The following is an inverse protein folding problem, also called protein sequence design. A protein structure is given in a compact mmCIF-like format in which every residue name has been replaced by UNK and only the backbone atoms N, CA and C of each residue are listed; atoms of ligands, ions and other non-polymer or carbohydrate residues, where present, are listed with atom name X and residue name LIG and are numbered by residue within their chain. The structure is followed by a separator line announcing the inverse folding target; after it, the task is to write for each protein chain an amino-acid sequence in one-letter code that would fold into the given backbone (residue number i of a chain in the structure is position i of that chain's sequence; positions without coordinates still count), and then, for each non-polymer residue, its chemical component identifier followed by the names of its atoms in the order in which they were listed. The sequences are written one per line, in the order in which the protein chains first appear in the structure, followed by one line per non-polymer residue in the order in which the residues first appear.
data_IF_619331522857
#
_entry.id   IF_619331522857
#
_cell.length_a   1.000
_cell.length_b   1.000
_cell.length_c   1.000
_cell.angle_alpha   90.00
_cell.angle_beta   90.00
_cell.angle_gamma   90.00
#
_symmetry.space_group_name_H-M   'P 1'
#
loop_
_entity.id
_entity.type
_entity.pdbx_description
1 polymer ?
#
# COMPACT_ATOMS: atom_id res chain seq x y z
N UNK A 1 18.56 6.39 0.51
CA UNK A 1 17.98 5.30 -0.40
C UNK A 1 16.81 5.26 -0.48
N UNK A 2 15.78 3.75 -1.45
CA UNK A 2 14.99 3.12 -0.77
C UNK A 2 15.05 2.01 -0.97
N UNK A 3 14.41 1.19 0.36
CA UNK A 3 14.77 -0.01 0.29
C UNK A 3 13.34 -0.70 0.06
N UNK A 4 13.35 -2.07 -0.24
CA UNK A 4 11.38 -2.29 -0.57
C UNK A 4 11.39 -3.60 0.32
N UNK A 5 10.59 -3.96 0.93
CA UNK A 5 10.77 -4.65 2.06
C UNK A 5 9.40 -6.02 1.26
N UNK A 6 10.16 -7.30 0.89
CA UNK A 6 9.21 -8.28 0.59
C UNK A 6 10.17 -8.44 -0.94
N UNK A 7 9.84 -9.91 -1.30
CA UNK A 7 10.57 -10.00 -2.49
C UNK A 7 9.76 -10.95 -3.95
N UNK A 8 8.27 -10.94 -3.31
CA UNK A 8 7.22 -11.71 -4.32
C UNK A 8 6.95 -10.70 -5.04
N UNK A 9 5.64 -10.94 -6.11
CA UNK A 9 5.09 -10.62 -6.99
C UNK A 9 4.24 -9.32 -6.30
N UNK A 10 4.44 -8.45 -5.33
CA UNK A 10 3.97 -7.09 -4.41
C UNK A 10 5.01 -6.79 -5.27
N UNK A 11 6.01 -7.07 -4.42
CA UNK A 11 7.18 -6.06 -4.21
C UNK A 11 8.05 -5.58 -6.01
N UNK A 12 7.64 -6.94 -6.84
CA UNK A 12 7.70 -6.59 -8.70
C UNK A 12 6.95 -5.17 -9.10
N UNK A 13 5.86 -5.13 -8.30
CA UNK A 13 4.78 -4.01 -8.71
C UNK A 13 5.08 -2.58 -7.99
N UNK A 14 5.60 -2.89 -6.70
CA UNK A 14 6.37 -1.46 -5.85
C UNK A 14 7.40 -1.26 -6.82
N UNK A 15 8.73 -2.08 -7.42
CA UNK A 15 9.79 -1.75 -7.70
C UNK A 15 9.74 -1.25 -9.46
N UNK A 16 8.95 -1.29 -10.17
CA UNK A 16 8.39 -0.89 -11.14
C UNK A 16 7.66 0.89 -10.95
N UNK A 17 7.11 0.72 -9.78
CA UNK A 17 6.10 2.10 -9.33
C UNK A 17 7.60 3.12 -9.06
N UNK A 18 8.27 2.76 -8.40
CA UNK A 18 9.42 3.38 -7.42
C UNK A 18 10.06 4.01 -8.93
N UNK A 19 10.56 3.29 -9.48
CA UNK A 19 11.65 3.14 -10.96
C UNK A 19 10.27 4.16 -11.85
N UNK A 20 8.95 4.18 -12.13
CA UNK A 20 8.21 5.04 -12.49
C UNK A 20 8.65 6.58 -11.77
N UNK A 21 8.36 6.85 -10.51
CA UNK A 21 8.85 7.90 -9.70
C UNK A 21 9.91 8.71 -9.50
N UNK A 22 10.67 7.68 -10.32
CA UNK A 22 12.46 7.83 -10.23
C UNK A 22 13.22 8.09 -9.26
N UNK A 23 12.90 6.74 -8.21
CA UNK A 23 13.42 6.98 -6.60
C UNK A 23 14.30 5.80 -7.00
N UNK A 24 15.47 6.40 -6.04
CA UNK A 24 16.60 5.51 -5.97
C UNK A 24 16.26 4.36 -4.80
N UNK A 25 16.39 3.41 -5.70
CA UNK A 25 16.14 1.91 -5.68
C UNK A 25 17.64 1.08 -4.60
N UNK A 26 18.20 1.16 -3.52
CA UNK A 26 19.09 0.55 -2.98
C UNK A 26 19.25 -1.21 -3.18
N UNK A 27 17.88 -0.92 -3.00
CA UNK A 27 17.76 -3.04 -2.95
C UNK A 27 16.26 -3.43 -2.24
N UNK A 28 16.35 -4.98 -2.38
CA UNK A 28 15.29 -5.46 -1.19
C UNK A 28 15.50 -6.15 -0.44
N UNK A 29 14.62 -6.31 0.71
CA UNK A 29 15.07 -7.21 1.81
C UNK A 29 13.94 -8.13 1.94
N UNK A 30 14.57 -9.36 1.92
CA UNK A 30 13.67 -10.74 2.34
C UNK A 30 13.85 -11.20 3.42
N UNK A 31 13.38 -12.11 4.05
CA UNK A 31 13.03 -13.14 5.26
C UNK A 31 14.23 -14.46 4.53
N UNK A 32 13.62 -14.83 3.29
CA UNK A 32 14.19 -15.91 2.42
C UNK A 32 14.85 -15.34 1.54
N UNK A 33 16.41 -16.06 1.36
CA UNK A 33 17.16 -15.68 0.03
C UNK A 33 16.97 -16.86 -0.81
N UNK A 34 15.33 -17.75 -1.04
CA UNK A 34 15.58 -18.26 -2.37
C UNK A 34 15.35 -17.53 -3.38
N UNK A 35 14.87 -15.57 -3.13
CA UNK A 35 14.72 -15.09 -4.26
C UNK A 35 16.24 -14.14 -3.81
N UNK A 36 17.33 -14.02 -5.13
CA UNK A 36 18.35 -13.58 -4.82
C UNK A 36 18.49 -11.89 -5.47
N UNK A 37 17.68 -11.62 -6.47
CA UNK A 37 17.24 -10.57 -7.23
C UNK A 37 15.71 -10.37 -7.58
N UNK A 38 15.80 -9.20 -7.38
CA UNK A 38 14.47 -8.83 -8.33
C UNK A 38 14.26 -7.87 -9.53
N UNK A 39 14.48 -8.22 -10.75
CA UNK A 39 14.83 -6.80 -11.70
C UNK A 39 16.26 -7.32 -11.95
N UNK A 40 16.90 -6.31 -11.48
CA UNK A 40 18.00 -5.05 -11.78
C UNK A 40 18.81 -5.42 -10.57
N UNK A 41 17.98 -5.29 -8.58
CA UNK A 41 17.99 -5.15 -7.73
C UNK A 41 18.50 -6.17 -6.51
N UNK A 42 19.45 -6.33 -5.88
CA UNK A 42 19.73 -7.71 -5.15
C UNK A 42 18.83 -7.52 -3.73
N UNK A 43 18.36 -8.89 -3.68
CA UNK A 43 17.80 -9.36 -2.40
C UNK A 43 18.64 -9.45 -1.64
N UNK A 44 18.80 -8.86 -0.18
CA UNK A 44 19.48 -9.42 1.14
C UNK A 44 18.52 -9.88 2.34
N UNK A 45 19.25 -10.76 2.90
CA UNK A 45 18.57 -10.48 4.65
C UNK A 45 19.01 -9.15 5.37
N UNK A 46 17.81 -8.69 6.07
CA UNK A 46 17.54 -7.81 6.90
C UNK A 46 18.68 -6.94 6.82
N UNK A 47 18.69 -6.22 5.93
CA UNK A 47 20.54 -5.34 5.45
C UNK A 47 20.11 -4.61 6.91
N UNK A 48 21.33 -3.70 7.89
CA UNK A 48 21.13 -2.67 8.38
C UNK A 48 20.96 -1.33 7.80
N UNK A 49 19.45 -1.48 7.69
CA UNK A 49 18.81 -0.14 7.04
C UNK A 49 19.38 1.24 8.00
N UNK A 50 19.67 2.30 7.39
CA UNK A 50 20.34 3.19 8.06
C UNK A 50 19.26 4.22 8.39
N UNK A 51 18.91 4.39 9.66
CA UNK A 51 17.25 4.90 10.18
C UNK A 51 17.59 6.37 10.11
N UNK A 52 18.44 7.09 9.83
CA UNK A 52 18.82 8.47 9.82
C UNK A 52 18.67 8.49 8.24
N UNK A 53 18.57 7.92 7.39
CA UNK A 53 19.11 8.47 5.78
C UNK A 53 18.14 7.63 4.68
N UNK A 54 17.91 6.49 5.42
CA UNK A 54 16.90 5.46 4.37
C UNK A 54 15.72 5.36 4.10
N UNK A 55 15.24 5.18 3.48
CA UNK A 55 13.20 4.99 3.18
C UNK A 55 13.44 3.84 2.92
N UNK A 56 11.89 3.04 3.87
CA UNK A 56 11.48 1.79 3.49
C UNK A 56 9.94 1.93 2.79
N UNK A 57 9.85 0.91 1.80
CA UNK A 57 8.86 0.51 1.59
C UNK A 57 8.35 -1.12 1.86
N UNK A 58 7.09 -1.24 2.32
CA UNK A 58 6.93 -2.77 3.29
C UNK A 58 5.89 -3.52 1.41
N UNK A 59 6.43 -3.98 0.79
CA UNK A 59 5.75 -5.22 -0.33
C UNK A 59 5.20 -6.09 0.24
N UNK A 60 4.24 -5.98 0.71
CA UNK A 60 3.77 -7.24 1.72
C UNK A 60 2.23 -7.03 1.36
N UNK A 61 1.17 -8.07 0.71
CA UNK A 61 -0.46 -7.44 0.54
C UNK A 61 -0.63 -8.10 1.64
N UNK A 62 -0.69 -9.22 2.60
CA UNK A 62 -1.34 -9.39 3.42
C UNK A 62 -0.61 -8.28 5.07
N UNK A 63 -2.43 -8.11 4.90
CA UNK A 63 -2.53 -6.96 6.35
C UNK A 63 -2.00 -6.92 7.64
N UNK A 64 -2.12 -8.60 8.00
CA UNK A 64 -1.27 -9.17 9.15
C UNK A 64 0.03 -8.99 9.38
N UNK A 65 0.47 -9.12 8.09
CA UNK A 65 1.74 -9.97 8.08
C UNK A 65 2.56 -8.60 7.62
N UNK A 66 1.99 -7.45 6.92
CA UNK A 66 2.48 -5.84 6.95
C UNK A 66 2.38 -5.00 8.23
N UNK A 67 1.68 -5.32 9.12
CA UNK A 67 1.58 -4.83 10.20
C UNK A 67 2.25 -5.15 11.15
N UNK A 68 2.43 -6.67 11.32
CA UNK A 68 3.80 -7.48 11.95
C UNK A 68 4.85 -6.55 11.93
N UNK A 69 5.73 -6.72 10.24
CA UNK A 69 6.73 -5.74 10.34
C UNK A 69 6.54 -4.58 10.59
N UNK A 70 5.73 -4.05 10.21
CA UNK A 70 5.51 -2.46 10.77
C UNK A 70 6.17 -2.38 12.28
N UNK A 71 5.08 -3.06 13.17
CA UNK A 71 5.20 -2.79 14.53
C UNK A 71 6.68 -3.56 14.80
N UNK A 72 7.29 -4.49 14.18
CA UNK A 72 9.04 -5.11 14.48
C UNK A 72 9.65 -4.00 14.48
N UNK A 73 9.53 -2.98 13.52
CA UNK A 73 10.46 -1.97 12.63
C UNK A 73 10.03 -0.54 13.20
N UNK A 74 9.31 0.11 14.11
CA UNK A 74 8.42 0.66 14.50
C UNK A 74 9.79 2.64 14.09
N UNK A 75 11.07 1.93 14.10
CA UNK A 75 12.30 3.23 13.67
C UNK A 75 12.25 3.31 12.50
N UNK A 76 11.90 2.63 11.74
CA UNK A 76 11.89 2.95 9.75
C UNK A 76 11.03 3.82 9.35
N UNK A 77 11.66 4.87 8.79
CA UNK A 77 11.50 5.51 7.64
C UNK A 77 10.36 5.63 6.54
N UNK A 78 9.36 5.15 6.31
CA UNK A 78 8.15 4.65 5.93
C UNK A 78 7.83 6.10 4.70
N UNK A 79 8.25 5.60 3.23
CA UNK A 79 7.91 6.10 2.28
C UNK A 79 6.63 5.69 1.41
N UNK A 80 5.72 6.50 0.97
CA UNK A 80 4.45 5.76 0.02
C UNK A 80 4.95 5.81 -1.38
N UNK A 81 4.24 5.13 -2.13
CA UNK A 81 4.29 4.58 -3.50
C UNK A 81 3.07 5.25 -3.89
N UNK A 82 3.16 6.59 -4.94
CA UNK A 82 1.52 6.75 -5.44
C UNK A 82 1.89 6.27 -7.12
N UNK A 83 1.60 5.49 -7.97
CA UNK A 83 1.90 5.41 -9.11
C UNK A 83 1.60 6.55 -10.07
N UNK A 84 2.66 7.40 -10.87
CA UNK A 84 1.81 8.50 -11.72
C UNK A 84 0.61 8.54 -12.87
N UNK A 85 0.05 7.28 -12.78
CA UNK A 85 -1.05 7.06 -12.94
C UNK A 85 -2.29 6.95 -12.08
N UNK A 86 -1.68 7.02 -10.79
CA UNK A 86 -3.66 7.40 -10.19
C UNK A 86 -3.41 9.05 -10.19
N UNK A 87 -5.40 9.38 -9.97
CA UNK A 87 -5.77 10.58 -9.84
C UNK A 87 -5.61 10.46 -8.33
N UNK A 88 -4.93 11.46 -7.74
CA UNK A 88 -4.93 11.70 -5.90
C UNK A 88 -5.17 13.65 -6.53
N UNK A 89 -6.49 13.49 -5.70
CA UNK A 89 -7.08 14.73 -5.38
C UNK A 89 -6.11 15.13 -4.14
N UNK A 90 -5.24 16.37 -4.75
CA UNK A 90 -4.62 17.17 -3.86
C UNK A 90 -4.86 17.94 -2.61
N UNK A 91 -6.25 17.35 -2.20
CA UNK A 91 -6.78 17.65 -1.40
C UNK A 91 -7.40 16.53 -0.02
N UNK A 92 -6.82 15.65 -0.63
CA UNK A 92 -7.15 13.88 -0.04
C UNK A 92 -5.52 13.92 0.64
N UNK A 93 -5.34 13.62 1.78
CA UNK A 93 -4.66 13.02 3.18
C UNK A 93 -4.15 11.76 2.88
N UNK A 94 -2.66 11.43 2.48
CA UNK A 94 -2.41 10.06 2.59
C UNK A 94 -1.47 9.70 3.43
N UNK A 95 -1.59 8.97 4.07
CA UNK A 95 -0.62 7.89 5.18
C UNK A 95 0.42 7.44 4.50
N UNK A 96 1.73 7.46 5.73
CA UNK A 96 3.25 7.01 5.01
C UNK A 96 3.09 5.34 4.87
N UNK A 97 4.01 4.84 4.10
CA UNK A 97 3.40 3.38 3.57
C UNK A 97 2.73 2.81 2.77
N UNK A 98 1.87 3.75 2.46
CA UNK A 98 0.53 3.63 1.32
C UNK A 98 0.87 3.32 0.14
N UNK A 99 0.31 2.11 -0.92
CA UNK A 99 0.82 2.38 -1.80
C UNK A 99 -0.33 2.30 -3.01
N UNK A 100 -0.38 3.16 -4.08
CA UNK A 100 -1.79 3.80 -4.65
C UNK A 100 -1.38 3.33 -5.90
N UNK A 101 -1.65 1.87 -6.56
CA UNK A 101 -1.42 1.58 -7.63
C UNK A 101 -2.13 2.36 -9.37
N UNK A 102 -1.61 1.77 -10.34
CA UNK A 102 -2.19 2.97 -11.05
C UNK A 102 -3.58 2.74 -11.82
N UNK A 103 -3.79 3.48 -12.21
CA UNK A 103 -5.57 3.92 -12.47
C UNK A 103 -6.37 4.29 -11.25
N UNK A 104 -5.62 4.42 -9.71
CA UNK A 104 -6.99 4.55 -8.93
C UNK A 104 -7.07 5.94 -8.92
N UNK A 105 -8.18 6.55 -8.31
CA UNK A 105 -8.85 7.98 -8.15
C UNK A 105 -9.37 8.05 -6.86
N UNK A 106 -8.51 8.87 -6.37
CA UNK A 106 -9.13 9.50 -5.07
C UNK A 106 -9.42 10.70 -4.70
N UNK A 107 -10.64 10.95 -4.76
CA UNK A 107 -11.25 12.26 -4.63
C UNK A 107 -11.04 12.94 -3.53
N UNK A 108 -11.41 14.19 -3.82
CA UNK A 108 -11.22 15.52 -2.57
C UNK A 108 -11.34 14.82 -1.13
N UNK A 109 -11.23 15.34 0.19
CA UNK A 109 -11.35 14.89 1.36
C UNK A 109 -11.34 13.77 2.05
N UNK A 110 -10.59 12.50 0.97
CA UNK A 110 -10.60 11.39 1.37
C UNK A 110 -9.68 11.77 2.42
N UNK A 111 -9.57 10.37 3.38
CA UNK A 111 -8.15 10.17 4.01
C UNK A 111 -7.83 8.63 4.10
N UNK A 112 -6.37 8.57 3.95
CA UNK A 112 -6.34 7.28 3.89
C UNK A 112 -5.03 7.37 4.98
N UNK A 113 -5.40 5.76 5.65
CA UNK A 113 -4.27 5.70 6.61
C UNK A 113 -2.75 5.41 6.08
N UNK A 114 -2.06 4.86 7.40
CA UNK A 114 -0.68 4.55 7.10
C UNK A 114 -0.89 3.07 6.28
N UNK A 115 0.09 2.91 5.61
CA UNK A 115 0.42 1.13 4.84
C UNK A 115 -0.82 0.57 4.00
N UNK A 116 -1.54 1.88 3.41
CA UNK A 116 -2.78 0.95 3.07
C UNK A 116 -2.67 0.46 1.37
N UNK A 117 -2.94 -0.21 1.03
CA UNK A 117 -3.01 -0.34 -0.65
C UNK A 117 -3.87 -0.68 -1.34
N UNK A 118 -4.29 0.68 -2.03
CA UNK A 118 -5.26 0.93 -3.13
C UNK A 118 -5.20 0.42 -4.46
N UNK A 119 -6.30 -0.91 -5.04
CA UNK A 119 -5.32 -1.31 -5.86
C UNK A 119 -6.25 -0.77 -7.19
N UNK A 120 -5.57 -0.89 -8.37
CA UNK A 120 -5.62 -0.44 -9.94
C UNK A 120 -6.77 -0.39 -9.91
N UNK A 121 -7.41 0.86 -10.77
CA UNK A 121 -8.20 1.46 -11.04
C UNK A 121 -9.49 1.52 -9.98
N UNK A 122 -9.06 1.21 -8.87
CA UNK A 122 -9.81 1.41 -7.24
C UNK A 122 -10.40 2.50 -7.21
N UNK A 123 -11.70 3.37 -7.13
CA UNK A 123 -12.28 4.19 -6.87
C UNK A 123 -12.54 5.02 -5.47
N UNK A 124 -12.36 5.53 -4.80
CA UNK A 124 -12.90 6.47 -3.25
C UNK A 124 -13.07 7.42 -3.53
N UNK A 125 -14.44 7.86 -3.21
CA UNK A 125 -15.28 9.07 -3.24
C UNK A 125 -15.03 9.73 -2.13
N UNK A 126 -15.46 11.25 -2.01
CA UNK A 126 -15.71 12.29 -1.39
C UNK A 126 -15.79 11.74 0.20
N UNK A 127 -15.01 12.55 1.11
CA UNK A 127 -15.46 12.34 2.67
C UNK A 127 -15.10 10.77 3.38
N UNK A 128 -14.62 9.54 2.52
CA UNK A 128 -14.86 8.28 2.99
C UNK A 128 -12.78 8.09 3.81
N UNK A 129 -13.11 7.66 4.43
CA UNK A 129 -12.19 7.62 6.10
C UNK A 129 -11.63 5.81 5.48
N UNK A 130 -10.03 5.78 4.96
CA UNK A 130 -9.74 4.49 4.69
C UNK A 130 -8.71 4.44 6.20
N UNK A 131 -8.92 3.65 7.13
CA UNK A 131 -8.02 3.32 8.16
C UNK A 131 -6.16 3.12 7.82
N UNK A 132 -5.65 2.82 8.49
CA UNK A 132 -4.51 2.27 8.55
C UNK A 132 -4.37 0.63 8.11
N UNK A 133 -3.28 -0.01 7.41
CA UNK A 133 -3.59 -0.82 7.06
C UNK A 133 -4.31 -1.66 6.14
N UNK A 134 -5.17 -1.01 5.50
CA UNK A 134 -6.54 -1.74 4.93
C UNK A 134 -5.89 -1.85 3.33
N UNK A 135 -5.92 -2.77 2.52
CA UNK A 135 -6.47 -3.23 1.28
C UNK A 135 -7.20 -3.18 0.58
N UNK A 136 -7.65 -2.84 -0.20
CA UNK A 136 -8.89 -1.97 -1.46
C UNK A 136 -8.26 -3.00 -2.69
N UNK A 137 -8.77 -3.79 -3.38
CA UNK A 137 -8.83 -4.66 -4.34
C UNK A 137 -8.76 -3.92 -5.62
N UNK A 138 -7.99 -4.40 -6.46
CA UNK A 138 -8.51 -3.46 -8.05
C UNK A 138 -10.23 -3.56 -8.37
N UNK A 139 -10.53 -2.69 -9.36
CA UNK A 139 -11.38 -2.74 -9.62
C UNK A 139 -12.72 -2.01 -8.62
N UNK A 140 -12.64 -1.98 -7.38
CA UNK A 140 -13.22 -2.02 -6.43
C UNK A 140 -13.95 -0.12 -6.49
N UNK A 141 -15.33 0.06 -5.65
CA UNK A 141 -15.47 1.24 -5.87
C UNK A 141 -16.09 1.51 -4.12
N UNK A 142 -15.63 2.35 -3.57
CA UNK A 142 -16.33 2.68 -2.32
C UNK A 142 -16.77 4.64 -2.36
N UNK A 143 -18.39 4.43 -2.24
CA UNK A 143 -18.74 5.36 -1.67
C UNK A 143 -18.80 6.33 -0.85
N UNK A 144 -19.34 7.62 -0.90
CA UNK A 144 -18.62 8.97 -0.10
C UNK A 144 -19.44 8.14 1.38
N UNK A 145 -18.20 9.52 2.18
CA UNK A 145 -18.98 9.36 3.80
C UNK A 145 -18.85 7.82 4.09
N UNK A 146 -17.69 6.93 3.72
CA UNK A 146 -17.65 5.27 4.44
C UNK A 146 -16.79 5.49 4.93
N UNK A 147 -16.66 4.77 6.44
CA UNK A 147 -15.51 4.62 7.34
C UNK A 147 -14.91 3.33 6.50
N UNK A 148 -13.37 2.40 6.38
CA UNK A 148 -13.32 1.26 6.70
C UNK A 148 -12.40 1.35 7.25
N UNK A 149 -12.44 0.06 8.56
CA UNK A 149 -11.76 0.39 9.87
C UNK A 149 -10.42 -0.80 9.45
N UNK A 150 -9.69 -0.21 10.08
CA UNK A 150 -7.87 -0.75 9.73
C UNK A 150 -7.98 -2.29 9.80
N UNK A 151 -6.90 -2.51 9.19
CA UNK A 151 -6.59 -4.22 8.66
C UNK A 151 -7.69 -4.69 7.97
N UNK A 152 -8.79 -4.28 7.46
CA UNK A 152 -9.82 -4.34 6.63
C UNK A 152 -9.11 -4.96 5.32
N UNK A 153 -9.66 -6.14 4.58
CA UNK A 153 -9.09 -6.43 3.27
C UNK A 153 -10.47 -6.62 1.94
N UNK A 154 -10.47 -5.58 1.32
CA UNK A 154 -11.60 -5.58 0.40
C UNK A 154 -11.61 -6.06 -0.82
N UNK A 155 -11.79 -7.54 -1.80
CA UNK A 155 -11.54 -8.07 -2.14
C UNK A 155 -11.57 -7.57 -3.88
N UNK A 156 -11.02 -7.85 -4.94
CA UNK A 156 -11.04 -6.95 -6.03
C UNK A 156 -12.94 -7.02 -7.12
N UNK A 157 -13.63 -6.14 -7.21
CA UNK A 157 -14.66 -5.81 -8.10
C UNK A 157 -15.89 -5.47 -6.93
N UNK A 158 -15.36 -5.39 -6.25
CA UNK A 158 -16.48 -4.66 -4.54
C UNK A 158 -17.07 -3.31 -5.11
N UNK A 159 -18.20 -3.44 -4.40
CA UNK A 159 -18.90 -2.06 -4.39
C UNK A 159 -19.17 -1.97 -2.96
N UNK A 160 -18.82 -0.71 -2.37
CA UNK A 160 -19.92 -0.46 -1.24
C UNK A 160 -20.34 0.87 -1.10
N UNK A 161 -21.41 1.03 -0.80
CA UNK A 161 -22.51 2.52 -0.86
C UNK A 161 -21.86 3.30 -0.22
N UNK A 162 -22.51 3.98 -0.17
CA UNK A 162 -22.36 5.32 0.27
C UNK A 162 -22.94 4.92 2.48
N UNK A 163 -21.97 5.74 2.91
CA UNK A 163 -22.74 6.11 4.13
C UNK A 163 -22.02 4.63 4.62
N UNK A 164 -21.74 3.71 4.46
CA UNK A 164 -21.75 2.55 5.04
C UNK A 164 -20.51 2.40 6.02
N UNK A 165 -20.10 1.68 7.11
CA UNK A 165 -19.05 1.63 8.18
C UNK A 165 -18.67 0.17 8.17
N UNK A 166 -17.33 -0.22 7.90
CA UNK A 166 -16.92 -1.30 7.58
C UNK A 166 -16.12 -1.40 9.23
N UNK A 167 -16.49 -2.33 9.98
CA UNK A 167 -15.46 -2.69 11.04
C UNK A 167 -14.08 -3.23 11.04
N UNK A 168 -13.30 -2.94 11.84
CA UNK A 168 -11.66 -3.32 11.96
C UNK A 168 -11.67 -4.95 11.54
N UNK A 169 -9.78 -5.08 10.60
CA UNK A 169 -10.24 -6.67 10.20
C UNK A 169 -11.24 -7.35 9.69
N UNK A 170 -12.22 -6.50 9.06
CA UNK A 170 -13.37 -7.39 8.19
C UNK A 170 -12.68 -8.00 6.49
N UNK A 171 -13.23 -8.62 6.17
CA UNK A 171 -12.98 -9.82 5.32
C UNK A 171 -14.23 -9.21 3.73
N UNK A 172 -14.51 -8.21 2.83
CA UNK A 172 -15.08 -8.67 2.27
C UNK A 172 -14.62 -9.17 1.05
N UNK A 173 -15.51 -10.27 0.83
CA UNK A 173 -15.11 -10.81 -0.81
C UNK A 173 -16.12 -11.06 -1.89
N UNK A 174 -16.17 -11.09 -3.23
CA UNK A 174 -16.80 -11.08 -3.90
C UNK A 174 -16.92 -12.76 -3.88
N UNK A 175 -19.03 -12.51 -4.02
CA UNK A 175 -19.27 -14.19 -4.16
C UNK A 175 -19.34 -14.30 -5.66
N UNK A 176 -19.09 -15.48 -6.45
CA UNK A 176 -19.55 -15.69 -7.72
C UNK A 176 -20.73 -16.64 -8.02
#
# INVERSE_FOLDING_TARGET
MLYIYGATAHAKVAVETAEELKLDIAGLIDKSLLITDVFDYPVELHQEINQEKDMVFVAVLDSGLRQRIVSENCFWKYCSLIHPKAHVSKRADIGKGTFILPGASIAPDVQIGNHCVIGSNAVIASNTIVEDFVTIGPNSSIGSNVLIGSGSEISANIHISAEETIEKNSYIMSVQ
#
